data_IF_618756410861
#
_entry.id   IF_618756410861
#
_cell.length_a   1.000
_cell.length_b   1.000
_cell.length_c   1.000
_cell.angle_alpha   90.00
_cell.angle_beta   90.00
_cell.angle_gamma   90.00
#
_symmetry.space_group_name_H-M   'P 1'
#
loop_
_entity.id
_entity.type
_entity.pdbx_description
1 polymer ?
#
# COMPACT_ATOMS: atom_id res chain seq x y z
N UNK A 1 -18.79 4.78 20.84
CA UNK A 1 -18.68 4.44 20.08
C UNK A 1 -17.17 4.17 19.00
N UNK A 2 -16.96 3.18 18.76
CA UNK A 2 -15.64 2.95 18.45
C UNK A 2 -14.76 4.12 17.66
N UNK A 3 -13.65 4.45 18.08
CA UNK A 3 -12.56 5.87 17.75
C UNK A 3 -12.08 4.80 16.60
N UNK A 4 -12.11 5.79 15.01
CA UNK A 4 -10.89 5.33 14.17
C UNK A 4 -9.62 5.85 14.75
N UNK A 5 -8.93 4.66 14.62
CA UNK A 5 -7.30 5.15 14.61
C UNK A 5 -6.57 5.02 13.17
N UNK A 6 -5.75 5.79 12.91
CA UNK A 6 -5.11 5.62 11.56
C UNK A 6 -3.52 5.73 12.00
N UNK A 7 -3.22 4.98 11.33
CA UNK A 7 -1.24 4.31 11.58
C UNK A 7 -0.53 4.32 10.53
N UNK A 8 0.58 5.03 10.69
CA UNK A 8 1.19 5.44 9.10
C UNK A 8 2.76 5.11 9.62
N UNK A 9 3.69 5.33 8.47
CA UNK A 9 4.99 5.20 8.68
C UNK A 9 5.63 4.25 9.81
N UNK A 10 6.64 4.56 10.55
CA UNK A 10 7.10 3.84 11.56
C UNK A 10 6.60 3.17 12.67
N UNK A 11 4.67 3.56 12.48
CA UNK A 11 4.07 2.63 13.50
C UNK A 11 3.96 1.03 12.56
N UNK A 12 4.33 1.29 11.18
CA UNK A 12 4.19 -0.30 10.69
C UNK A 12 5.44 -0.87 10.29
N UNK A 13 5.34 -2.53 10.39
CA UNK A 13 6.50 -3.00 9.90
C UNK A 13 6.71 -3.19 8.49
N UNK A 14 7.72 -2.93 7.69
CA UNK A 14 7.93 -3.15 6.74
C UNK A 14 8.87 -4.32 6.62
N UNK A 15 9.18 -5.42 5.61
CA UNK A 15 9.72 -6.25 5.51
C UNK A 15 11.12 -5.16 4.46
N UNK A 16 12.33 -6.05 3.84
CA UNK A 16 13.17 -5.23 3.24
C UNK A 16 12.71 -4.58 1.65
N UNK A 17 13.03 -3.64 1.12
CA UNK A 17 12.83 -3.42 0.23
C UNK A 17 12.13 -2.26 -0.22
N UNK A 18 11.54 -2.16 0.89
CA UNK A 18 10.17 -1.06 0.83
C UNK A 18 11.13 0.69 0.97
N UNK A 19 10.39 1.12 -0.02
CA UNK A 19 11.56 2.82 0.38
C UNK A 19 10.65 3.31 0.86
N UNK A 20 10.79 4.48 1.88
CA UNK A 20 10.14 5.17 2.82
C UNK A 20 10.13 6.35 1.03
N UNK A 21 9.49 7.37 1.37
CA UNK A 21 9.35 8.33 0.46
C UNK A 21 10.07 9.19 0.82
N UNK A 22 10.78 9.69 2.25
CA UNK A 22 12.38 10.50 2.58
C UNK A 22 13.83 10.20 2.23
N UNK A 23 13.71 8.50 1.67
CA UNK A 23 14.58 7.87 1.26
C UNK A 23 14.18 7.71 -0.37
N UNK A 24 13.85 8.07 -0.79
CA UNK A 24 13.12 7.74 -2.32
C UNK A 24 14.21 8.66 -3.32
N UNK A 25 15.37 9.06 -3.24
CA UNK A 25 15.92 9.81 -4.11
C UNK A 25 16.12 9.31 -5.57
N UNK A 26 14.89 9.80 -6.76
CA UNK A 26 14.51 9.10 -7.83
C UNK A 26 13.83 8.02 -8.08
N UNK A 27 12.83 8.31 -6.96
CA UNK A 27 11.57 7.77 -7.25
C UNK A 27 10.61 8.10 -8.32
N UNK A 28 10.60 7.44 -9.51
CA UNK A 28 9.62 7.88 -10.43
C UNK A 28 8.50 7.82 -10.47
N UNK A 29 7.63 7.46 -9.33
CA UNK A 29 6.11 7.59 -8.81
C UNK A 29 5.88 8.46 -7.45
N UNK A 30 6.86 9.46 -7.69
CA UNK A 30 7.12 10.38 -6.23
C UNK A 30 5.77 11.42 -6.53
N UNK A 31 4.43 11.84 -6.00
CA UNK A 31 3.68 12.40 -6.19
C UNK A 31 4.56 13.91 -6.41
N UNK A 32 3.59 14.81 -7.04
CA UNK A 32 4.44 16.31 -7.51
C UNK A 32 3.97 16.86 -5.95
N UNK A 33 4.26 18.09 -6.18
CA UNK A 33 4.01 19.58 -4.68
C UNK A 33 3.16 19.31 -4.42
N UNK A 34 1.85 19.81 -5.72
CA UNK A 34 0.64 19.74 -5.69
C UNK A 34 -0.26 18.82 -5.13
N UNK A 35 -0.08 17.45 -5.59
CA UNK A 35 -0.53 15.89 -5.41
C UNK A 35 0.02 15.47 -4.03
N UNK A 36 1.11 16.17 -3.18
CA UNK A 36 1.26 16.11 -1.84
C UNK A 36 0.25 16.17 -0.84
N UNK A 37 -0.81 17.25 -1.38
CA UNK A 37 -1.83 17.45 -0.32
C UNK A 37 -2.55 16.43 -0.53
N UNK A 38 -2.45 15.43 -1.33
CA UNK A 38 -3.88 14.21 -1.53
C UNK A 38 -3.16 12.61 -0.28
N UNK A 39 -1.63 12.80 0.07
CA UNK A 39 -0.92 11.97 0.29
C UNK A 39 -1.35 12.34 1.81
N UNK A 40 -1.61 11.29 2.28
CA UNK A 40 -1.55 11.27 4.08
C UNK A 40 -0.60 11.86 4.89
N UNK A 41 -0.47 12.83 5.41
CA UNK A 41 0.60 13.51 6.21
C UNK A 41 2.57 13.34 5.64
N UNK A 42 1.65 13.78 3.89
CA UNK A 42 2.74 13.84 2.89
C UNK A 42 3.52 12.89 3.41
N UNK A 43 3.61 11.51 3.48
CA UNK A 43 4.87 10.52 3.14
C UNK A 43 4.08 9.38 2.54
N UNK A 44 4.60 8.42 1.86
CA UNK A 44 4.44 7.21 1.12
C UNK A 44 5.79 6.07 1.44
N UNK A 45 5.09 5.00 1.12
CA UNK A 45 5.98 3.86 0.92
C UNK A 45 6.01 3.20 -0.32
N UNK A 46 6.84 3.15 -1.03
CA UNK A 46 7.26 2.77 -2.38
C UNK A 46 7.86 1.02 -2.38
N UNK A 47 6.80 0.18 -2.70
CA UNK A 47 7.18 -0.99 -3.09
C UNK A 47 7.06 -1.38 -4.45
N UNK A 48 8.35 -2.37 -4.74
CA UNK A 48 8.46 -2.35 -6.69
C UNK A 48 9.03 -3.82 -6.07
N UNK A 49 7.78 -4.51 -7.33
CA UNK A 49 8.51 -6.45 -6.95
C UNK A 49 8.45 -6.44 -8.58
N UNK A 50 9.76 -6.53 -9.16
CA UNK A 50 9.57 -7.44 -10.64
C UNK A 50 9.02 -8.82 -10.88
N UNK A 51 8.86 -9.67 -12.12
CA UNK A 51 8.33 -10.34 -12.67
C UNK A 51 8.83 -11.72 -12.42
N UNK A 52 10.37 -11.98 -11.89
CA UNK A 52 11.07 -13.05 -11.78
C UNK A 52 10.83 -12.83 -10.27
N UNK A 53 10.36 -11.95 -9.42
CA UNK A 53 10.48 -11.98 -7.52
C UNK A 53 11.51 -11.14 -7.27
N UNK A 54 12.57 -10.51 -7.52
CA UNK A 54 13.40 -9.45 -7.31
C UNK A 54 12.57 -8.39 -6.65
N UNK A 55 13.28 -7.83 -5.80
CA UNK A 55 14.30 -7.96 -4.97
C UNK A 55 14.13 -9.06 -4.17
N UNK A 56 12.92 -9.39 -4.00
CA UNK A 56 12.54 -10.87 -3.06
C UNK A 56 10.79 -10.16 -2.49
N UNK A 57 10.78 -10.94 -1.09
CA UNK A 57 9.48 -11.15 -0.52
C UNK A 57 9.50 -10.04 0.03
N UNK A 58 8.30 -8.55 -0.61
CA UNK A 58 7.97 -7.44 0.39
C UNK A 58 6.77 -7.40 0.99
N UNK A 59 6.93 -7.38 2.54
CA UNK A 59 5.54 -7.05 3.12
C UNK A 59 5.41 -5.98 4.18
N UNK A 60 3.98 -5.21 4.31
CA UNK A 60 3.85 -4.49 5.53
C UNK A 60 2.91 -5.55 6.51
N UNK A 61 2.77 -5.05 7.76
CA UNK A 61 2.53 -6.00 8.99
C UNK A 61 1.74 -4.82 9.89
N UNK A 62 0.93 -4.96 10.82
CA UNK A 62 0.48 -4.39 11.61
C UNK A 62 -0.19 -5.02 12.57
N UNK A 63 0.04 -4.63 13.93
CA UNK A 63 -1.21 -5.60 14.63
C UNK A 63 -1.98 -4.52 15.73
N UNK A 64 -3.07 -4.93 15.20
CA UNK A 64 -4.32 -4.04 15.75
C UNK A 64 -5.48 -4.82 16.48
N UNK A 65 -6.14 -3.87 17.52
CA UNK A 65 -7.34 -4.77 18.18
C UNK A 65 -8.24 -4.04 18.06
N UNK A 66 -9.38 -4.47 17.28
CA UNK A 66 -10.47 -3.66 16.95
C UNK A 66 -11.74 -4.74 16.20
N UNK A 67 -12.41 -4.54 15.23
CA UNK A 67 -13.89 -4.19 14.60
C UNK A 67 -13.75 -4.31 13.27
N UNK A 68 -12.91 -3.77 12.85
CA UNK A 68 -12.36 -3.25 10.97
C UNK A 68 -11.14 -3.00 10.55
N UNK A 69 -10.76 -2.99 9.71
CA UNK A 69 -9.41 -2.52 9.29
C UNK A 69 -9.72 -1.88 7.87
N UNK A 70 -8.67 -0.98 7.09
CA UNK A 70 -8.53 -0.70 6.47
C UNK A 70 -6.95 -0.28 5.20
N UNK A 71 -6.71 -0.30 4.44
CA UNK A 71 -5.54 -0.04 3.93
C UNK A 71 -5.99 0.45 2.52
N UNK A 72 -5.13 1.96 2.76
CA UNK A 72 -5.01 2.92 1.85
C UNK A 72 -3.71 2.98 1.10
N UNK A 73 -3.93 3.14 -0.18
CA UNK A 73 -2.44 3.73 -1.14
C UNK A 73 -2.38 4.38 -2.64
N UNK A 74 -1.87 4.11 -3.15
CA UNK A 74 -2.28 5.42 -4.24
C UNK A 74 -1.52 4.48 -5.60
N UNK A 75 -2.74 4.25 -6.66
CA UNK A 75 -2.29 3.72 -8.09
C UNK A 75 -1.97 4.69 -9.24
N UNK A 76 -1.50 4.23 -10.14
CA UNK A 76 -0.36 5.23 -10.88
C UNK A 76 -1.25 4.39 -12.20
N UNK A 77 -1.55 5.26 -12.74
CA UNK A 77 -1.76 5.10 -14.95
C UNK A 77 -0.54 5.73 -14.96
N UNK A 78 0.01 5.57 -16.27
CA UNK A 78 0.77 6.46 -17.39
C UNK A 78 1.27 6.00 -18.68
N UNK A 79 1.21 6.69 -19.12
CA UNK A 79 1.99 6.80 -20.62
C UNK A 79 3.62 6.39 -20.39
N UNK A 80 4.63 6.96 -19.36
CA UNK A 80 5.71 7.37 -18.89
C UNK A 80 6.19 5.58 -19.31
N UNK A 81 7.70 5.14 -19.57
CA UNK A 81 8.31 4.35 -19.58
C UNK A 81 8.52 3.85 -18.16
N UNK A 82 8.41 5.16 -16.71
CA UNK A 82 8.48 5.07 -15.53
C UNK A 82 7.37 5.42 -14.46
N UNK A 83 7.43 4.91 -13.56
CA UNK A 83 8.00 3.68 -13.10
C UNK A 83 7.50 2.70 -14.15
N UNK A 84 8.70 1.65 -14.28
CA UNK A 84 8.52 0.86 -14.91
C UNK A 84 7.43 -0.33 -14.90
N UNK A 85 6.75 -0.61 -13.61
CA UNK A 85 5.64 -1.64 -13.09
C UNK A 85 5.14 -0.57 -12.77
N UNK A 86 3.60 -0.52 -13.28
CA UNK A 86 2.45 0.20 -12.61
C UNK A 86 1.00 -0.81 -12.41
N UNK A 87 1.31 -2.27 -12.24
CA UNK A 87 0.58 -3.00 -12.39
C UNK A 87 0.37 -2.76 -10.56
N UNK A 88 -0.69 -3.49 -10.13
CA UNK A 88 -0.87 -3.72 -8.47
C UNK A 88 -1.48 -5.06 -8.59
N UNK A 89 -0.91 -5.84 -7.61
CA UNK A 89 -1.17 -6.96 -7.31
C UNK A 89 -0.82 -7.38 -5.36
N UNK A 90 -1.67 -7.49 -4.81
CA UNK A 90 -1.42 -7.36 -3.55
C UNK A 90 -2.04 -8.53 -2.48
N UNK A 91 -1.89 -9.05 -1.40
CA UNK A 91 -2.13 -10.25 -0.98
C UNK A 91 -2.33 -9.77 0.05
N UNK A 92 -3.58 -9.99 0.95
CA UNK A 92 -3.74 -9.29 2.42
C UNK A 92 -3.76 -10.94 3.20
N UNK A 93 -3.84 -11.04 4.50
CA UNK A 93 -3.62 -11.98 5.47
C UNK A 93 -4.64 -11.18 6.98
N UNK A 94 -5.34 -11.57 7.58
CA UNK A 94 -5.13 -11.78 8.99
C UNK A 94 -4.72 -12.88 9.62
N UNK A 95 -4.15 -12.81 10.33
CA UNK A 95 -4.08 -13.18 11.39
C UNK A 95 -3.16 -15.15 10.84
N UNK A 96 -2.11 -14.67 9.80
CA UNK A 96 -1.66 -15.29 8.59
C UNK A 96 -2.64 -16.44 7.63
N UNK A 97 -3.70 -16.10 8.33
CA UNK A 97 -5.38 -16.72 6.88
C UNK A 97 -5.26 -15.26 5.90
N UNK A 98 -5.51 -16.02 4.54
CA UNK A 98 -5.80 -15.39 3.54
C UNK A 98 -6.82 -14.50 3.72
N UNK A 99 -7.09 -13.51 4.04
CA UNK A 99 -8.02 -12.55 3.55
C UNK A 99 -8.51 -11.52 2.40
N UNK A 100 -8.24 -11.37 1.69
CA UNK A 100 -8.54 -11.34 0.41
C UNK A 100 -7.19 -10.14 -0.42
N UNK A 101 -7.55 -10.19 -1.61
CA UNK A 101 -6.46 -9.40 -2.44
C UNK A 101 -6.65 -8.03 -3.21
N UNK A 102 -5.84 -7.58 -4.05
CA UNK A 102 -5.96 -6.58 -4.81
C UNK A 102 -5.88 -6.35 -5.88
N UNK A 103 -5.85 -6.26 -7.00
CA UNK A 103 -5.49 -6.05 -8.22
C UNK A 103 -5.76 -4.79 -9.15
N UNK A 104 -4.65 -4.34 -9.59
CA UNK A 104 -5.07 -3.23 -10.50
C UNK A 104 -3.97 -3.29 -11.92
N UNK A 105 -5.37 -3.06 -12.71
CA UNK A 105 -4.39 -2.88 -14.28
C UNK A 105 -4.55 -0.76 -14.52
N UNK A 106 -3.07 -0.82 -15.30
CA UNK A 106 -3.26 0.89 -15.50
C UNK A 106 -3.44 1.05 -16.88
N UNK A 107 -4.20 2.22 -16.64
CA UNK A 107 -4.52 2.62 -18.10
C UNK A 107 -3.10 2.87 -18.64
N UNK A 108 -2.56 2.39 -20.05
CA UNK A 108 -1.43 3.39 -20.54
C UNK A 108 -1.52 4.61 -21.43
N UNK A 109 -2.39 4.96 -21.62
CA UNK A 109 -2.69 5.69 -22.21
C UNK A 109 -3.04 7.50 -21.46
N UNK A 110 -3.45 7.17 -20.11
CA UNK A 110 -3.21 8.81 -19.42
C UNK A 110 -2.28 8.65 -18.54
N UNK A 111 -2.32 9.82 -18.28
CA UNK A 111 -0.99 9.59 -16.60
C UNK A 111 -1.66 10.57 -16.09
N UNK A 112 -1.56 9.83 -14.96
CA UNK A 112 -2.95 10.33 -13.58
C UNK A 112 -2.38 9.46 -12.20
N UNK A 113 -2.40 10.00 -11.02
CA UNK A 113 -2.82 9.40 -9.82
C UNK A 113 -3.81 9.34 -9.10
N UNK A 114 -4.13 8.23 -8.33
CA UNK A 114 -5.27 8.00 -8.02
C UNK A 114 -4.94 7.52 -6.21
N UNK A 115 -5.41 9.09 -5.66
CA UNK A 115 -5.20 8.99 -4.28
C UNK A 115 -6.31 8.14 -3.69
N UNK A 116 -6.04 7.59 -2.02
CA UNK A 116 -7.12 7.04 -1.05
C UNK A 116 -7.78 6.42 -1.89
N UNK A 117 -6.90 5.07 -2.37
CA UNK A 117 -7.16 4.13 -3.01
C UNK A 117 -7.52 3.14 -1.80
N UNK A 118 -8.57 2.34 -1.73
CA UNK A 118 -8.78 1.04 -1.14
C UNK A 118 -8.37 -0.02 -1.73
N UNK A 119 -7.38 -0.12 -0.90
CA UNK A 119 -6.39 -1.80 -1.52
C UNK A 119 -7.22 -2.97 -0.78
N UNK A 120 -7.60 -2.55 0.78
CA UNK A 120 -7.96 -4.02 1.26
C UNK A 120 -9.03 -3.04 2.53
N UNK A 121 -10.03 -3.62 2.46
CA UNK A 121 -11.21 -3.68 3.62
C UNK A 121 -11.44 -5.30 4.73
N UNK A 122 -11.33 -5.32 5.70
CA UNK A 122 -12.01 -6.02 6.62
C UNK A 122 -13.30 -5.22 7.61
N UNK A 123 -14.47 -5.46 7.54
CA UNK A 123 -15.27 -5.54 8.55
C UNK A 123 -16.23 -5.75 9.61
N UNK A 124 -17.00 -5.87 10.58
CA UNK A 124 -17.63 -6.63 11.41
C UNK A 124 -16.46 -8.09 11.89
N UNK A 125 -15.53 -7.54 12.60
CA UNK A 125 -14.82 -8.18 13.06
C UNK A 125 -14.86 -8.36 14.46
N UNK A 126 -14.98 -9.50 14.94
CA UNK A 126 -15.02 -9.46 16.61
C UNK A 126 -14.30 -8.38 16.85
N UNK A 127 -14.45 -7.86 18.19
CA UNK A 127 -13.42 -7.27 18.78
C UNK A 127 -12.80 -7.72 19.70
N UNK A 128 -11.43 -7.93 18.59
CA UNK A 128 -10.08 -8.92 19.19
C UNK A 128 -8.63 -8.51 18.43
N UNK A 129 -7.92 -9.29 19.27
CA UNK A 129 -6.17 -8.35 18.49
C UNK A 129 -5.94 -9.46 17.18
N UNK A 130 -5.53 -8.63 15.74
CA UNK A 130 -5.44 -9.43 14.39
C UNK A 130 -3.93 -9.03 14.05
N UNK A 131 -3.67 -9.64 13.51
CA UNK A 131 -1.93 -9.17 12.85
C UNK A 131 -2.81 -8.99 11.36
N UNK A 132 -2.42 -8.19 10.85
CA UNK A 132 -2.24 -7.60 9.45
C UNK A 132 -1.14 -7.58 8.27
N UNK A 133 -1.11 -8.46 7.36
CA UNK A 133 -0.55 -8.43 6.40
C UNK A 133 -0.35 -8.24 5.17
N UNK A 134 0.12 -7.55 4.54
CA UNK A 134 0.13 -7.06 3.37
C UNK A 134 1.44 -7.54 2.18
N UNK A 135 1.23 -8.19 1.39
CA UNK A 135 2.33 -8.77 0.41
C UNK A 135 2.02 -8.14 -0.86
N UNK A 136 3.01 -7.67 -1.31
CA UNK A 136 3.67 -7.52 -2.97
C UNK A 136 3.67 -8.69 -3.39
N UNK A 137 2.72 -9.01 -4.20
CA UNK A 137 3.39 -10.30 -5.66
C UNK A 137 3.86 -9.56 -6.33
N UNK A 138 4.76 -11.05 -7.52
CA UNK A 138 5.63 -10.81 -8.46
C UNK A 138 4.81 -9.52 -9.31
N UNK A 139 5.62 -9.08 -10.32
CA UNK A 139 4.81 -7.72 -11.21
C UNK A 139 4.18 -6.66 -10.78
N UNK A 140 4.82 -6.37 -9.30
CA UNK A 140 3.77 -5.44 -8.86
C UNK A 140 4.34 -3.99 -8.72
N UNK A 141 3.93 -3.07 -8.39
CA UNK A 141 4.20 -1.96 -7.93
C UNK A 141 3.19 -1.41 -6.84
N UNK A 142 3.33 -0.68 -5.46
CA UNK A 142 2.39 0.12 -4.78
C UNK A 142 2.72 0.98 -4.04
N UNK A 143 2.33 1.78 -3.91
CA UNK A 143 2.70 3.18 -2.77
C UNK A 143 1.45 3.23 -1.80
N UNK A 144 2.03 2.70 -0.69
CA UNK A 144 1.30 2.19 0.62
C UNK A 144 1.27 4.02 1.15
N UNK A 145 0.34 4.07 1.65
CA UNK A 145 0.06 5.75 1.75
C UNK A 145 -0.04 5.09 3.68
N UNK A 146 -1.44 4.78 4.25
CA UNK A 146 -1.67 4.47 5.33
C UNK A 146 -2.61 3.24 5.72
N UNK A 147 -2.86 2.69 7.25
CA UNK A 147 -3.83 1.68 7.85
C UNK A 147 -4.77 2.15 8.60
N UNK A 148 -5.86 2.06 8.61
CA UNK A 148 -7.08 2.81 9.57
C UNK A 148 -7.62 1.61 10.06
N UNK A 149 -7.62 1.48 11.43
CA UNK A 149 -8.91 0.60 12.06
C UNK A 149 -9.47 1.07 12.88
N UNK A 150 -11.03 0.03 13.29
CA UNK A 150 -11.37 0.85 14.21
C UNK A 150 -11.62 -0.06 15.60
#
# INVERSE_FOLDING_TARGET
MARNVTVDDEQLVFTPFWKPSSECDGCSAAPTAAQMAFVHDGTWHDGARQADGSPGVMTMSYTFTGTAVYVYGITINGTSARPAIKNVDLTFTLNNAHAGDFTYAPDATVTDYHFNVLFFSKTGLPNAQYTLQMSLNPHSFALLDYVQYT
#
